data_IF_462297590817
#
_entry.id   IF_462297590817
#
_cell.length_a   1.000
_cell.length_b   1.000
_cell.length_c   1.000
_cell.angle_alpha   90.00
_cell.angle_beta   90.00
_cell.angle_gamma   90.00
#
_symmetry.space_group_name_H-M   'P 1'
#
loop_
_entity.id
_entity.type
_entity.pdbx_description
1 polymer ?
#
# COMPACT_ATOMS: atom_id res chain seq x y z
N UNK A 1 18.09 39.85 -7.96
CA UNK A 1 18.83 39.53 -8.65
C UNK A 1 17.91 38.31 -8.69
N UNK A 2 17.52 38.60 -9.92
CA UNK A 2 16.24 37.09 -10.46
C UNK A 2 17.02 35.97 -10.74
N UNK A 3 17.13 35.19 -9.64
CA UNK A 3 16.79 33.64 -9.97
C UNK A 3 15.98 32.91 -11.12
N UNK A 4 16.05 33.53 -12.46
CA UNK A 4 15.37 32.78 -13.68
C UNK A 4 16.02 31.46 -13.73
N UNK A 5 15.28 30.65 -12.36
CA UNK A 5 15.44 29.26 -13.19
C UNK A 5 14.15 28.90 -13.69
N UNK A 6 14.97 28.81 -15.13
CA UNK A 6 13.65 28.71 -16.48
C UNK A 6 13.74 27.23 -16.31
N UNK A 7 12.30 26.70 -16.34
CA UNK A 7 11.36 25.22 -15.47
C UNK A 7 12.07 24.83 -17.00
N UNK A 8 13.09 23.93 -16.45
CA UNK A 8 13.23 22.52 -17.68
C UNK A 8 11.84 21.88 -18.07
N UNK A 9 11.83 21.50 -19.33
CA UNK A 9 10.44 20.75 -20.23
C UNK A 9 10.21 20.12 -19.27
N UNK A 10 11.11 19.23 -18.35
CA UNK A 10 10.73 18.59 -17.96
C UNK A 10 9.76 18.27 -16.21
N UNK A 11 10.50 19.88 -15.98
CA UNK A 11 10.15 20.54 -14.43
C UNK A 11 8.36 20.84 -14.70
N UNK A 12 8.41 21.90 -16.24
CA UNK A 12 6.65 21.81 -16.64
C UNK A 12 6.06 20.72 -16.85
N UNK A 13 6.68 19.45 -17.55
CA UNK A 13 5.98 18.54 -17.67
C UNK A 13 5.53 17.58 -16.17
N UNK A 14 6.14 17.81 -15.55
CA UNK A 14 5.69 17.32 -14.12
C UNK A 14 4.46 18.11 -12.99
N UNK A 15 4.90 19.41 -13.45
CA UNK A 15 3.66 20.31 -12.81
C UNK A 15 2.29 19.77 -13.56
N UNK A 16 2.46 19.89 -14.93
CA UNK A 16 1.48 19.85 -15.78
C UNK A 16 0.57 18.05 -15.25
N UNK A 17 1.24 17.46 -14.88
CA UNK A 17 0.83 15.96 -14.62
C UNK A 17 0.41 16.06 -12.97
N UNK A 18 1.58 16.65 -11.88
CA UNK A 18 0.91 17.22 -10.88
C UNK A 18 -0.54 17.68 -10.95
N UNK A 19 -0.85 18.71 -11.47
CA UNK A 19 -2.05 19.02 -11.68
C UNK A 19 -3.40 18.15 -11.95
N UNK A 20 -3.08 17.96 -13.14
CA UNK A 20 -4.04 16.80 -13.65
C UNK A 20 -4.79 16.06 -12.89
N UNK A 21 -3.51 15.29 -12.31
CA UNK A 21 -3.63 14.19 -10.75
C UNK A 21 -4.39 14.84 -9.89
N UNK A 22 -4.08 16.16 -9.65
CA UNK A 22 -4.83 16.69 -8.17
C UNK A 22 -6.15 17.02 -8.50
N UNK A 23 -6.59 17.29 -9.65
CA UNK A 23 -8.11 17.43 -10.23
C UNK A 23 -9.08 16.19 -10.47
N UNK A 24 -8.25 15.26 -10.75
CA UNK A 24 -8.52 13.73 -10.86
C UNK A 24 -9.11 13.26 -9.14
N UNK A 25 -8.54 13.64 -8.09
CA UNK A 25 -8.42 12.75 -6.92
C UNK A 25 -8.98 13.86 -5.84
N UNK A 26 -9.55 14.87 -6.55
CA UNK A 26 -10.10 16.42 -5.51
C UNK A 26 -10.94 16.47 -4.65
N UNK A 27 -12.08 15.13 -5.51
CA UNK A 27 -13.34 14.78 -4.65
C UNK A 27 -13.44 13.20 -4.45
N UNK A 28 -11.89 12.79 -4.62
CA UNK A 28 -12.28 11.28 -4.22
C UNK A 28 -11.40 11.23 -2.73
N UNK A 29 -12.15 10.22 -1.93
CA UNK A 29 -11.55 9.37 -0.75
C UNK A 29 -10.18 8.40 -1.45
N UNK A 30 -8.59 8.47 -1.00
CA UNK A 30 -7.83 8.04 -1.40
C UNK A 30 -7.45 7.25 -0.15
N UNK A 31 -7.07 5.62 -0.74
CA UNK A 31 -6.53 4.91 0.26
C UNK A 31 -5.18 4.20 0.05
N UNK A 32 -4.49 4.36 0.92
CA UNK A 32 -2.71 3.79 0.56
C UNK A 32 -2.41 2.56 1.67
N UNK A 33 -2.51 1.38 0.62
CA UNK A 33 -1.92 0.35 1.29
C UNK A 33 -0.19 0.48 1.39
N UNK A 34 0.04 0.59 3.15
CA UNK A 34 1.10 0.91 3.39
C UNK A 34 1.62 -0.14 3.91
N UNK A 35 3.18 -1.39 3.84
CA UNK A 35 3.53 -2.29 4.07
C UNK A 35 4.90 -1.74 4.78
N UNK A 36 4.96 -0.89 5.06
CA UNK A 36 6.54 -0.80 5.52
C UNK A 36 8.03 -1.00 4.70
N UNK A 37 7.66 -1.09 3.43
CA UNK A 37 8.57 -1.18 2.55
C UNK A 37 8.93 0.06 1.91
N UNK A 38 9.43 0.29 1.32
CA UNK A 38 10.28 1.75 0.93
C UNK A 38 9.37 1.96 -0.45
N UNK A 39 8.55 1.17 -1.26
CA UNK A 39 7.50 1.83 -2.50
C UNK A 39 6.41 2.30 -1.87
N UNK A 40 5.64 1.63 -0.74
CA UNK A 40 4.75 1.99 -0.13
C UNK A 40 4.69 3.78 0.31
N UNK A 41 6.24 3.36 1.07
CA UNK A 41 6.23 4.96 1.99
C UNK A 41 6.59 6.12 0.72
N UNK A 42 7.18 5.89 -0.67
CA UNK A 42 7.33 6.65 -1.66
C UNK A 42 5.99 7.23 -1.93
N UNK A 43 5.01 6.10 -2.11
CA UNK A 43 3.57 6.40 -2.73
C UNK A 43 2.68 7.58 -1.13
N UNK A 44 3.03 7.27 -0.09
CA UNK A 44 2.60 8.46 0.59
C UNK A 44 3.24 10.20 0.81
N UNK A 45 4.45 9.93 0.69
CA UNK A 45 5.87 11.04 0.43
C UNK A 45 5.62 12.00 -0.97
N UNK A 46 4.37 11.22 -2.29
CA UNK A 46 4.43 12.18 -2.65
C UNK A 46 2.72 12.25 -2.49
N UNK A 47 2.03 11.96 -2.15
CA UNK A 47 0.64 12.59 -1.74
C UNK A 47 0.71 13.51 -0.58
N UNK A 48 2.05 13.26 -0.06
CA UNK A 48 2.12 14.51 1.40
C UNK A 48 2.93 15.69 0.47
N UNK A 49 3.57 15.39 -0.64
CA UNK A 49 4.34 16.37 -1.43
C UNK A 49 3.49 17.60 -2.04
N UNK A 50 2.20 16.70 -2.53
CA UNK A 50 1.13 17.28 -3.36
C UNK A 50 -0.27 18.78 -2.24
N UNK A 51 0.33 18.21 -1.04
CA UNK A 51 -0.53 18.57 0.13
C UNK A 51 -1.84 17.82 0.49
N UNK A 52 -1.75 16.35 0.04
CA UNK A 52 -2.65 15.50 0.69
C UNK A 52 -2.14 14.81 1.56
N UNK A 53 -3.41 14.22 2.47
CA UNK A 53 -3.51 13.47 3.48
C UNK A 53 -3.86 12.28 2.99
N UNK A 54 -3.74 11.10 2.41
CA UNK A 54 -4.86 9.74 2.07
C UNK A 54 -4.48 9.13 3.47
N UNK A 55 -5.84 8.25 3.47
CA UNK A 55 -5.76 7.21 4.49
C UNK A 55 -5.38 6.25 4.60
N UNK A 56 -4.33 5.85 5.52
CA UNK A 56 -3.45 4.55 5.38
C UNK A 56 -4.19 3.13 6.10
N UNK A 57 -3.18 2.52 5.27
CA UNK A 57 -3.91 1.08 5.64
C UNK A 57 -2.96 0.16 5.76
N UNK A 58 -2.80 -0.88 6.63
CA UNK A 58 -1.33 -1.98 7.05
C UNK A 58 -2.30 -3.17 6.77
N UNK A 59 -2.11 -4.00 5.92
CA UNK A 59 -2.84 -5.46 5.54
C UNK A 59 -2.03 -6.34 6.35
N UNK A 60 -2.84 -6.54 7.61
CA UNK A 60 -2.26 -8.06 8.24
C UNK A 60 -2.88 -8.93 7.67
N UNK A 61 -1.61 -10.23 7.31
CA UNK A 61 -1.77 -11.12 6.99
C UNK A 61 -0.55 -11.98 7.35
N UNK A 62 -0.75 -13.22 7.49
CA UNK A 62 0.07 -14.34 8.13
C UNK A 62 -0.87 -15.31 9.29
N UNK A 63 0.32 -16.36 9.67
CA UNK A 63 -0.18 -17.14 10.74
C UNK A 63 -0.64 -16.38 12.34
N UNK A 64 -1.95 -16.90 12.62
CA UNK A 64 -1.99 -16.23 14.12
C UNK A 64 -1.05 -16.71 15.22
N UNK A 65 -0.93 -17.16 15.37
CA UNK A 65 0.36 -17.96 16.12
C UNK A 65 1.89 -17.08 15.93
N UNK A 66 2.06 -16.86 16.89
CA UNK A 66 3.21 -16.02 17.11
C UNK A 66 4.29 -17.10 16.44
N UNK A 67 4.89 -17.52 15.66
CA UNK A 67 5.77 -17.87 15.07
C UNK A 67 7.58 -17.31 15.79
N UNK A 68 8.81 -17.83 15.55
CA UNK A 68 10.13 -16.93 15.98
C UNK A 68 10.38 -15.55 14.72
N UNK A 69 9.34 -16.33 13.56
CA UNK A 69 9.38 -15.49 12.31
C UNK A 69 8.70 -14.27 12.55
N UNK A 70 7.83 -14.21 12.71
CA UNK A 70 7.04 -12.97 13.09
C UNK A 70 7.69 -10.82 13.29
N UNK A 71 8.94 -11.44 13.82
CA UNK A 71 9.43 -10.28 13.81
C UNK A 71 9.37 -9.50 12.59
N UNK A 72 9.00 -9.70 11.54
CA UNK A 72 9.30 -9.02 10.35
C UNK A 72 7.88 -8.19 10.22
N UNK A 73 6.59 -8.55 10.56
CA UNK A 73 5.57 -7.94 10.38
C UNK A 73 5.58 -7.07 11.54
N UNK A 74 5.94 -7.01 12.80
CA UNK A 74 5.96 -5.87 13.56
C UNK A 74 6.77 -5.09 13.39
N UNK A 75 8.21 -5.53 12.94
CA UNK A 75 8.99 -4.02 12.15
C UNK A 75 8.42 -3.41 11.15
N UNK A 76 7.93 -4.14 10.02
CA UNK A 76 6.74 -3.37 9.14
C UNK A 76 5.75 -2.49 9.53
N UNK A 77 5.02 -3.26 10.41
CA UNK A 77 3.91 -2.23 11.38
C UNK A 77 4.38 -1.12 11.75
N UNK A 78 5.49 -1.55 12.56
CA UNK A 78 6.74 0.16 13.27
C UNK A 78 6.78 1.34 11.72
N UNK A 79 7.17 0.24 10.87
CA UNK A 79 8.18 1.13 9.91
C UNK A 79 6.42 1.94 9.56
N UNK A 80 5.52 1.11 8.55
CA UNK A 80 4.60 2.14 8.43
C UNK A 80 3.98 2.71 9.51
N UNK A 81 3.51 3.01 11.07
CA UNK A 81 3.29 3.74 11.70
C UNK A 81 4.01 5.07 11.70
N UNK A 82 5.54 4.98 11.42
CA UNK A 82 6.41 6.05 11.56
C UNK A 82 6.16 6.92 10.04
N UNK A 83 6.05 6.25 8.95
CA UNK A 83 5.79 6.88 8.05
C UNK A 83 4.34 7.57 8.20
N UNK A 84 3.03 6.99 8.46
CA UNK A 84 2.21 7.49 8.58
C UNK A 84 2.35 8.70 9.33
N UNK A 85 2.48 8.55 10.60
CA UNK A 85 2.84 9.86 11.52
C UNK A 85 3.51 11.02 10.93
N UNK A 86 4.93 10.75 10.10
CA UNK A 86 5.53 11.32 9.40
C UNK A 86 4.96 12.66 8.93
N UNK A 87 4.09 12.19 7.71
CA UNK A 87 3.07 12.89 6.81
C UNK A 87 2.01 13.24 7.50
N UNK A 88 1.93 12.61 8.24
CA UNK A 88 0.52 13.10 8.86
C UNK A 88 -0.86 12.67 8.71
N UNK A 89 -0.42 11.29 7.88
CA UNK A 89 -1.70 10.77 7.94
C UNK A 89 -1.76 9.50 8.80
N UNK A 90 -3.68 9.29 8.77
CA UNK A 90 -4.38 7.83 9.81
C UNK A 90 -3.79 6.94 9.05
N UNK A 91 -2.98 5.36 10.04
CA UNK A 91 -2.71 4.46 9.89
C UNK A 91 -3.80 3.41 10.44
N UNK A 92 -4.66 2.92 9.64
CA UNK A 92 -5.52 1.44 10.38
C UNK A 92 -4.96 0.13 9.98
N UNK A 93 -4.88 -0.36 10.86
CA UNK A 93 -4.57 -2.11 10.62
C UNK A 93 -5.94 -2.77 10.13
N UNK A 94 -6.16 -3.60 9.35
CA UNK A 94 -6.87 -4.27 9.03
C UNK A 94 -6.51 -5.67 8.64
N UNK A 95 -7.01 -6.75 9.30
CA UNK A 95 -6.86 -7.99 9.62
C UNK A 95 -7.23 -8.62 8.46
N UNK A 96 -6.89 -9.13 7.37
CA UNK A 96 -6.91 -9.69 6.88
C UNK A 96 -6.37 -11.70 6.71
N UNK A 97 -5.89 -12.19 7.98
CA UNK A 97 -5.26 -13.41 7.81
C UNK A 97 -6.58 -14.54 7.83
N UNK A 98 -7.27 -14.32 7.91
CA UNK A 98 -8.51 -15.42 7.87
C UNK A 98 -8.21 -15.66 6.53
N UNK A 99 -8.97 -14.89 5.66
CA UNK A 99 -8.39 -14.65 4.57
C UNK A 99 -7.73 -15.30 3.78
N UNK A 100 -6.53 -14.69 3.94
CA UNK A 100 -5.24 -14.70 3.01
C UNK A 100 -4.94 -16.42 3.10
N UNK A 101 -5.39 -16.86 4.59
CA UNK A 101 -5.46 -18.30 4.48
C UNK A 101 -6.47 -18.79 4.12
N UNK A 102 -7.12 -18.76 3.95
CA UNK A 102 -8.61 -19.56 3.18
C UNK A 102 -8.22 -18.98 1.49
N UNK A 103 -7.92 -18.61 0.97
CA UNK A 103 -8.00 -17.91 -0.45
C UNK A 103 -6.24 -18.16 -1.03
N UNK A 104 -5.52 -17.70 -0.46
CA UNK A 104 -4.16 -18.07 -0.86
C UNK A 104 -3.41 -19.34 -0.54
N UNK A 105 -3.39 -19.52 0.52
CA UNK A 105 -2.80 -21.03 1.04
C UNK A 105 -3.53 -21.54 0.23
N UNK A 106 -4.63 -21.93 0.49
CA UNK A 106 -5.02 -23.19 0.05
C UNK A 106 -5.23 -22.94 -1.80
N UNK A 107 -4.87 -21.60 -2.22
CA UNK A 107 -4.84 -21.87 -3.69
C UNK A 107 -3.85 -22.24 -4.07
N UNK A 108 -2.55 -22.07 -3.12
CA UNK A 108 -0.95 -22.39 -3.55
C UNK A 108 -1.21 -23.68 -3.21
N UNK A 109 -1.97 -24.23 -2.04
CA UNK A 109 -2.07 -26.18 -2.01
C UNK A 109 -2.38 -26.78 -3.33
N UNK A 110 -3.49 -26.30 -3.39
CA UNK A 110 -4.11 -27.33 -4.07
C UNK A 110 -2.88 -26.79 -5.81
N UNK A 111 -2.60 -26.03 -6.06
CA UNK A 111 -1.89 -25.92 -7.00
C UNK A 111 0.04 -26.79 -7.51
N UNK A 112 0.13 -26.97 -6.07
CA UNK A 112 1.68 -27.75 -5.77
C UNK A 112 0.92 -29.24 -5.70
N UNK A 113 -0.04 -29.58 -5.40
CA UNK A 113 -0.43 -30.80 -5.61
C UNK A 113 -0.54 -31.15 -7.00
N UNK A 114 -1.57 -30.13 -7.47
CA UNK A 114 -1.89 -30.51 -8.98
C UNK A 114 -0.23 -30.46 -9.76
N UNK A 115 1.18 -30.14 -8.96
CA UNK A 115 2.51 -30.20 -9.95
C UNK A 115 1.98 -28.66 -10.66
N UNK A 116 1.39 -27.80 -10.44
CA UNK A 116 2.03 -26.46 -11.23
C UNK A 116 3.04 -25.97 -9.76
N UNK A 117 3.69 -24.47 -10.46
CA UNK A 117 4.43 -23.96 -9.42
C UNK A 117 3.42 -22.27 -9.64
N UNK A 118 2.96 -22.38 -8.28
CA UNK A 118 2.05 -20.67 -8.21
C UNK A 118 3.49 -19.65 -7.74
N UNK A 119 2.29 -18.89 -8.07
CA UNK A 119 2.76 -17.34 -7.62
C UNK A 119 2.22 -16.85 -6.14
N UNK A 120 2.44 -17.00 -5.02
CA UNK A 120 1.34 -16.64 -4.20
C UNK A 120 1.27 -14.98 -3.85
N UNK A 121 2.49 -14.22 -4.56
CA UNK A 121 2.08 -12.72 -4.38
C UNK A 121 1.41 -12.34 -5.55
N UNK A 122 1.30 -13.04 -6.15
CA UNK A 122 0.16 -12.37 -7.09
C UNK A 122 -0.98 -13.22 -6.91
N UNK A 123 -1.46 -13.86 -6.63
CA UNK A 123 -2.53 -14.16 -6.00
C UNK A 123 -3.42 -13.31 -4.38
N UNK A 124 -1.80 -13.34 -3.61
CA UNK A 124 -2.20 -12.14 -2.46
C UNK A 124 -2.55 -10.47 -2.98
N UNK A 125 -2.08 -10.41 -3.61
CA UNK A 125 -2.49 -8.95 -4.25
C UNK A 125 -3.98 -9.18 -5.02
N UNK A 126 -4.12 -10.25 -5.99
CA UNK A 126 -5.53 -10.31 -6.33
C UNK A 126 -6.41 -10.04 -5.17
N UNK A 127 -6.54 -11.31 -4.17
CA UNK A 127 -7.27 -11.66 -3.75
C UNK A 127 -7.56 -11.24 -2.31
N UNK A 128 -6.35 -10.78 -1.70
CA UNK A 128 -6.28 -9.91 -0.69
C UNK A 128 -6.27 -8.40 -0.41
N UNK A 129 -5.27 -7.55 -1.21
CA UNK A 129 -5.30 -6.60 -1.33
C UNK A 129 -5.82 -5.81 -2.13
N UNK A 130 -6.42 -6.56 -3.14
CA UNK A 130 -7.56 -5.49 -3.77
C UNK A 130 -8.94 -6.72 -4.09
N UNK A 131 -8.80 -7.29 -2.93
CA UNK A 131 -10.26 -7.99 -2.99
C UNK A 131 -11.06 -8.01 -1.76
N UNK A 132 -10.24 -9.09 -0.60
CA UNK A 132 -11.00 -8.89 0.92
C UNK A 132 -10.87 -7.47 1.46
N UNK A 133 -9.29 -6.65 0.86
CA UNK A 133 -9.18 -5.59 1.73
C UNK A 133 -10.90 -4.32 1.32
N UNK A 134 -10.81 -4.77 -0.32
CA UNK A 134 -11.68 -3.77 -0.91
C UNK A 134 -13.31 -3.81 -0.60
N UNK A 135 -13.39 -5.29 0.16
CA UNK A 135 -15.09 -5.24 0.60
C UNK A 135 -15.10 -5.11 1.74
N UNK A 136 -13.96 -5.22 2.68
CA UNK A 136 -14.00 -4.25 4.33
C UNK A 136 -14.17 -2.96 3.76
N UNK A 137 -13.18 -2.09 3.09
CA UNK A 137 -12.50 -1.36 3.65
C UNK A 137 -13.52 0.38 2.29
N UNK A 138 -13.83 -1.08 1.31
CA UNK A 138 -14.03 0.01 0.19
C UNK A 138 -15.72 0.96 0.01
N UNK A 139 -16.08 0.56 0.78
CA UNK A 139 -17.38 1.75 0.63
C UNK A 139 -17.33 3.11 1.84
#
# INVERSE_FOLDING_TARGET
>A
MDNILTDTPREKELETRDEHFLAEVKDKRVAVLLSGGVDSSVVVWEFARLGLHPDCFYIKIGPEEKEEWDCSSEEDLEMATAVARKYGCKLEVVDCHQEYWNEVTRYTMDKVKAGFTPNPDVMCNRLIKFGAFDEKMGH
#
